data_IF_499876400431
#
_entry.id   IF_499876400431
#
_cell.length_a   1.000
_cell.length_b   1.000
_cell.length_c   1.000
_cell.angle_alpha   90.00
_cell.angle_beta   90.00
_cell.angle_gamma   90.00
#
_symmetry.space_group_name_H-M   'P 1'
#
loop_
_entity.id
_entity.type
_entity.pdbx_description
1 polymer ?
#
# COMPACT_ATOMS: atom_id res chain seq x y z
N UNK A 1 38.67 -21.63 -31.36
CA UNK A 1 37.24 -21.50 -31.37
C UNK A 1 36.90 -22.87 -30.58
N UNK A 2 36.50 -22.68 -29.42
CA UNK A 2 36.01 -24.16 -28.83
C UNK A 2 34.51 -23.54 -28.49
N UNK A 3 33.27 -24.05 -29.04
CA UNK A 3 31.85 -23.40 -29.21
C UNK A 3 31.59 -23.37 -27.68
N UNK A 4 30.66 -22.45 -27.36
CA UNK A 4 29.64 -22.36 -26.36
C UNK A 4 28.91 -23.05 -26.27
N UNK A 5 28.62 -24.30 -25.78
CA UNK A 5 27.12 -24.49 -25.23
C UNK A 5 26.27 -23.51 -24.19
N UNK A 6 25.12 -23.44 -25.41
CA UNK A 6 24.02 -22.93 -25.04
C UNK A 6 23.57 -23.94 -23.76
N UNK A 7 23.77 -23.54 -22.40
CA UNK A 7 22.55 -24.45 -21.54
C UNK A 7 20.75 -23.98 -21.54
N UNK A 8 20.19 -24.45 -22.58
CA UNK A 8 18.89 -24.13 -22.39
C UNK A 8 18.45 -24.91 -20.63
N UNK A 9 18.03 -23.37 -20.34
CA UNK A 9 17.25 -23.50 -18.97
C UNK A 9 15.73 -23.73 -19.60
N UNK A 10 15.48 -25.23 -19.48
CA UNK A 10 13.95 -25.43 -19.22
C UNK A 10 13.32 -25.31 -17.87
N UNK A 11 12.75 -24.46 -17.35
CA UNK A 11 11.68 -24.37 -16.31
C UNK A 11 10.36 -25.08 -16.65
N UNK A 12 10.18 -26.31 -16.29
CA UNK A 12 9.30 -26.93 -15.95
C UNK A 12 8.76 -26.18 -14.99
N UNK A 13 7.56 -25.42 -15.19
CA UNK A 13 6.84 -24.72 -14.11
C UNK A 13 5.33 -25.21 -14.50
N UNK A 14 5.01 -26.19 -13.47
CA UNK A 14 4.01 -27.17 -13.26
C UNK A 14 3.03 -25.97 -12.81
N UNK A 15 2.16 -25.66 -13.21
CA UNK A 15 0.82 -24.61 -12.56
C UNK A 15 0.33 -26.03 -11.34
N UNK A 16 1.24 -25.91 -10.37
CA UNK A 16 0.36 -27.00 -9.01
C UNK A 16 -0.89 -25.61 -8.66
N UNK A 17 -2.35 -26.16 -8.99
CA UNK A 17 -3.69 -25.77 -8.27
C UNK A 17 -3.66 -25.57 -6.73
N UNK A 18 -3.35 -24.73 -6.33
CA UNK A 18 -3.83 -24.64 -4.95
C UNK A 18 -5.39 -23.92 -4.63
N UNK A 19 -6.11 -24.81 -4.69
CA UNK A 19 -7.65 -23.98 -3.87
C UNK A 19 -7.43 -23.87 -2.76
N UNK A 20 -7.29 -22.44 -2.24
CA UNK A 20 -7.66 -21.76 -0.28
C UNK A 20 -9.13 -21.21 -0.91
N UNK A 21 -9.79 -22.09 0.16
CA UNK A 21 -11.21 -21.87 0.47
C UNK A 21 -11.23 -20.53 1.21
N UNK A 22 -12.11 -19.64 0.70
CA UNK A 22 -13.27 -18.50 1.62
C UNK A 22 -13.48 -19.26 2.78
N UNK A 23 -12.98 -18.55 3.51
CA UNK A 23 -13.01 -18.60 5.25
C UNK A 23 -13.47 -17.28 5.53
N UNK A 24 -14.97 -17.03 5.57
CA UNK A 24 -15.64 -16.28 6.71
C UNK A 24 -15.85 -16.34 7.88
N UNK A 25 -15.30 -15.48 8.61
CA UNK A 25 -15.87 -15.05 10.01
C UNK A 25 -15.55 -13.72 10.23
N UNK A 26 -16.70 -13.39 10.45
CA UNK A 26 -17.74 -13.71 11.23
C UNK A 26 -16.87 -12.60 13.07
N UNK A 27 -17.46 -11.30 13.61
CA UNK A 27 -16.87 -10.47 14.67
C UNK A 27 -17.14 -8.98 14.55
N UNK A 28 -18.57 -9.15 14.96
CA UNK A 28 -19.41 -8.22 15.84
C UNK A 28 -18.40 -7.40 16.48
N UNK A 29 -18.60 -6.17 16.99
CA UNK A 29 -18.32 -5.68 18.15
C UNK A 29 -18.62 -4.06 18.16
N UNK A 30 -19.25 -3.46 17.93
CA UNK A 30 -20.41 -2.39 17.98
C UNK A 30 -19.47 -1.69 19.33
N UNK A 31 -17.97 -0.54 19.14
CA UNK A 31 -18.00 0.41 20.47
C UNK A 31 -18.52 1.91 20.14
N UNK A 32 -19.80 1.91 20.64
CA UNK A 32 -20.57 3.39 20.71
C UNK A 32 -19.92 4.23 21.39
N UNK A 33 -18.82 5.11 20.99
CA UNK A 33 -18.21 6.02 21.65
C UNK A 33 -19.29 7.01 22.23
N UNK A 34 -19.93 6.77 23.45
CA UNK A 34 -20.29 7.96 24.37
C UNK A 34 -19.34 8.83 24.61
N UNK A 35 -19.96 10.12 23.95
CA UNK A 35 -19.15 11.78 24.26
C UNK A 35 -20.05 12.13 25.25
N UNK A 36 -19.75 12.27 26.78
CA UNK A 36 -20.11 12.76 27.83
C UNK A 36 -19.31 14.07 27.94
N UNK A 37 -20.37 15.32 27.22
CA UNK A 37 -19.89 16.62 27.73
C UNK A 37 -20.11 16.98 29.06
N UNK A 38 -19.01 16.98 30.01
CA UNK A 38 -19.04 17.61 31.11
C UNK A 38 -19.10 19.12 31.46
N UNK A 39 -20.18 19.52 31.74
CA UNK A 39 -20.53 20.93 31.87
C UNK A 39 -19.33 21.00 33.43
N UNK A 40 -18.97 22.46 32.85
CA UNK A 40 -18.25 23.44 33.38
C UNK A 40 -18.87 25.04 33.20
N UNK A 41 -19.34 25.75 33.53
CA UNK A 41 -19.08 27.06 33.53
C UNK A 41 -18.84 27.38 35.10
N UNK A 42 -18.89 28.92 35.58
CA UNK A 42 -18.64 29.80 34.86
C UNK A 42 -17.16 30.75 35.22
N UNK A 43 -16.90 31.35 33.92
CA UNK A 43 -16.04 31.71 34.17
C UNK A 43 -16.41 33.48 33.36
N UNK A 44 -16.72 34.66 34.37
CA UNK A 44 -17.63 36.18 33.97
C UNK A 44 -15.87 36.38 33.85
N UNK A 45 -16.33 37.38 32.77
CA UNK A 45 -15.03 38.29 32.61
C UNK A 45 -15.68 39.46 31.42
N UNK A 46 -15.91 40.51 32.23
CA UNK A 46 -16.13 41.87 32.09
C UNK A 46 -15.61 41.94 30.55
N UNK A 47 -17.16 42.31 29.69
CA UNK A 47 -17.33 42.95 28.04
C UNK A 47 -16.73 44.20 28.25
N UNK A 48 -15.79 44.80 28.18
CA UNK A 48 -15.36 46.33 27.46
C UNK A 48 -16.06 46.57 26.15
N UNK A 49 -16.74 47.60 26.41
CA UNK A 49 -17.43 47.97 24.55
C UNK A 49 -17.00 48.50 23.77
N UNK A 50 -16.14 47.90 22.61
CA UNK A 50 -15.57 48.54 21.37
C UNK A 50 -16.66 49.66 20.65
N UNK A 51 -15.54 50.49 19.80
CA UNK A 51 -16.59 51.75 19.43
C UNK A 51 -16.91 51.32 18.06
N UNK A 52 -18.08 51.51 18.05
CA UNK A 52 -19.17 51.73 16.39
C UNK A 52 -18.12 52.24 15.36
N UNK A 53 -17.69 52.09 14.27
CA UNK A 53 -17.48 52.27 13.15
C UNK A 53 -17.26 51.68 11.94
N UNK A 54 -17.95 51.19 10.83
CA UNK A 54 -18.24 51.08 9.32
C UNK A 54 -18.37 49.52 9.27
N UNK A 55 -19.59 48.63 8.98
CA UNK A 55 -20.18 49.12 7.74
C UNK A 55 -19.41 49.30 6.33
N UNK A 56 -18.59 47.86 5.64
CA UNK A 56 -19.38 47.40 4.56
C UNK A 56 -18.62 47.00 3.69
N UNK A 57 -18.62 45.37 3.39
CA UNK A 57 -17.81 44.80 2.23
C UNK A 57 -18.71 42.91 2.33
N UNK A 58 -19.96 43.11 2.11
CA UNK A 58 -20.67 42.00 1.90
C UNK A 58 -20.04 41.29 0.28
N UNK A 59 -18.68 40.68 0.44
CA UNK A 59 -18.30 39.62 -1.07
C UNK A 59 -19.76 38.62 -1.32
N UNK A 60 -20.66 39.54 -2.40
CA UNK A 60 -21.70 38.70 -2.91
C UNK A 60 -20.95 37.59 -3.94
N UNK A 61 -21.55 36.20 -3.00
CA UNK A 61 -21.11 35.14 -3.62
C UNK A 61 -22.86 35.18 -4.74
N UNK A 62 -22.43 35.20 -6.09
CA UNK A 62 -22.85 34.86 -7.40
C UNK A 62 -23.97 33.96 -6.80
N UNK A 63 -25.48 34.44 -6.89
CA UNK A 63 -27.01 33.92 -7.09
C UNK A 63 -26.61 32.43 -8.50
N UNK A 64 -26.70 31.36 -8.11
CA UNK A 64 -26.77 30.37 -8.88
C UNK A 64 -28.63 30.29 -9.06
N UNK A 65 -28.91 30.78 -10.53
CA UNK A 65 -30.43 30.48 -11.06
C UNK A 65 -30.59 29.76 -10.80
N UNK A 66 -31.74 29.13 -10.51
CA UNK A 66 -32.84 27.75 -10.80
C UNK A 66 -33.25 27.78 -12.29
N UNK A 67 -32.96 26.45 -13.09
CA UNK A 67 -33.26 26.42 -14.33
C UNK A 67 -35.10 26.11 -14.66
N UNK A 68 -35.94 26.59 -15.38
CA UNK A 68 -37.13 26.56 -15.13
C UNK A 68 -37.41 25.12 -16.12
N UNK A 69 -38.90 24.84 -15.50
CA UNK A 69 -39.20 23.63 -16.30
C UNK A 69 -40.36 23.53 -16.98
N UNK A 70 -39.58 22.80 -18.27
CA UNK A 70 -41.20 22.84 -19.41
C UNK A 70 -40.69 22.73 -21.02
N UNK A 71 -40.50 21.58 -21.64
CA UNK A 71 -41.46 21.64 -22.60
C UNK A 71 -41.66 20.09 -23.38
N UNK A 72 -42.36 19.57 -23.06
CA UNK A 72 -43.02 18.14 -23.83
C UNK A 72 -42.70 18.05 -25.28
N UNK A 73 -41.96 16.97 -25.39
CA UNK A 73 -41.84 16.32 -27.07
C UNK A 73 -40.93 15.08 -26.97
N UNK A 74 -41.97 13.64 -26.71
CA UNK A 74 -42.41 13.23 -27.97
C UNK A 74 -41.39 12.66 -28.64
N UNK A 75 -40.67 11.69 -28.59
CA UNK A 75 -41.05 10.56 -29.53
C UNK A 75 -39.22 9.51 -29.18
N UNK A 76 -40.11 8.67 -29.09
CA UNK A 76 -39.26 6.94 -28.36
C UNK A 76 -38.45 7.12 -29.43
N UNK A 77 -36.63 6.89 -29.13
CA UNK A 77 -35.94 5.85 -30.24
C UNK A 77 -35.03 5.41 -28.89
N UNK A 78 -35.31 3.82 -28.35
CA UNK A 78 -34.44 2.74 -27.71
C UNK A 78 -33.18 2.98 -28.81
N UNK A 79 -32.52 3.86 -28.59
CA UNK A 79 -31.03 3.96 -28.30
C UNK A 79 -30.30 3.38 -26.85
N UNK A 80 -30.13 2.09 -26.56
CA UNK A 80 -29.20 1.89 -25.92
C UNK A 80 -27.47 2.57 -25.97
N UNK A 81 -27.42 3.43 -25.61
CA UNK A 81 -26.33 4.00 -25.69
C UNK A 81 -25.88 4.28 -24.55
N UNK A 82 -24.55 3.50 -24.11
CA UNK A 82 -23.90 3.63 -23.13
C UNK A 82 -24.23 4.47 -21.79
N UNK A 83 -24.92 4.54 -20.69
CA UNK A 83 -25.44 5.46 -20.00
C UNK A 83 -24.25 6.28 -19.46
N UNK A 84 -24.52 7.20 -19.97
CA UNK A 84 -23.54 8.84 -19.77
C UNK A 84 -23.56 8.26 -17.96
N UNK A 85 -22.01 7.63 -17.92
CA UNK A 85 -21.37 7.93 -16.65
C UNK A 85 -21.37 9.31 -16.35
N UNK A 86 -21.94 9.72 -15.35
CA UNK A 86 -22.33 11.22 -15.38
C UNK A 86 -20.67 11.81 -14.57
N UNK A 87 -20.27 13.25 -14.51
CA UNK A 87 -18.81 13.60 -14.29
C UNK A 87 -18.94 12.83 -12.64
N UNK A 88 -19.82 12.79 -12.13
CA UNK A 88 -19.97 12.54 -10.82
C UNK A 88 -19.68 10.86 -10.46
N UNK A 89 -19.88 9.74 -11.53
CA UNK A 89 -19.40 8.59 -11.22
C UNK A 89 -18.46 8.38 -12.33
N UNK A 90 -17.39 8.99 -13.07
CA UNK A 90 -16.45 8.96 -13.30
C UNK A 90 -15.26 9.35 -12.44
N UNK A 91 -15.48 10.39 -11.61
CA UNK A 91 -15.01 10.91 -10.33
C UNK A 91 -15.21 9.98 -9.16
N UNK A 92 -16.69 8.86 -9.00
CA UNK A 92 -16.35 8.01 -8.17
C UNK A 92 -15.70 6.41 -8.44
N UNK A 93 -15.80 6.26 -9.88
CA UNK A 93 -14.86 4.99 -10.67
C UNK A 93 -13.48 5.50 -10.37
N UNK A 94 -12.84 6.74 -10.58
CA UNK A 94 -11.74 7.02 -10.49
C UNK A 94 -10.96 7.03 -8.86
N UNK A 95 -12.00 7.25 -7.49
CA UNK A 95 -11.09 7.18 -6.25
C UNK A 95 -11.63 6.05 -5.95
N UNK A 96 -12.17 5.23 -6.59
CA UNK A 96 -12.47 3.76 -6.09
C UNK A 96 -11.27 2.85 -6.52
N UNK A 97 -10.82 3.34 -7.84
CA UNK A 97 -9.41 2.36 -8.56
C UNK A 97 -8.41 2.87 -7.60
N UNK A 98 -7.62 4.14 -7.47
CA UNK A 98 -7.35 4.68 -6.55
C UNK A 98 -7.26 4.69 -4.82
N UNK A 99 -8.07 4.27 -4.57
CA UNK A 99 -8.26 3.29 -3.11
C UNK A 99 -7.96 1.69 -3.07
N UNK A 100 -8.43 1.21 -4.23
CA UNK A 100 -7.38 -0.08 -4.22
C UNK A 100 -5.81 0.11 -4.90
N UNK A 101 -5.52 0.72 -5.75
CA UNK A 101 -4.12 0.89 -5.87
C UNK A 101 -3.58 1.09 -4.59
N UNK A 102 -4.26 2.04 -3.58
CA UNK A 102 -3.22 2.63 -2.36
C UNK A 102 -3.39 1.18 -1.36
N UNK A 103 -4.20 0.45 -1.77
CA UNK A 103 -4.69 -0.61 -0.62
C UNK A 103 -2.80 -1.89 -0.87
N UNK A 104 -3.50 -2.11 -2.49
CA UNK A 104 -2.35 -3.03 -3.12
C UNK A 104 -0.59 -2.32 -2.40
N UNK A 105 -0.52 -1.10 -2.56
CA UNK A 105 0.78 -0.48 -2.11
C UNK A 105 0.88 -0.82 -0.93
N UNK A 106 -0.02 -0.37 -0.12
CA UNK A 106 -0.14 -0.88 1.40
C UNK A 106 0.41 -2.71 1.93
N UNK A 107 -0.03 -3.26 1.10
CA UNK A 107 -0.35 -4.68 1.25
C UNK A 107 1.33 -5.20 0.83
N UNK A 108 1.82 -4.58 -0.17
CA UNK A 108 3.59 -4.69 -0.77
C UNK A 108 4.28 -4.49 0.33
N UNK A 109 3.70 -2.88 1.40
CA UNK A 109 4.68 -2.52 2.12
C UNK A 109 4.86 -3.83 3.28
N UNK A 110 3.38 -4.42 3.93
CA UNK A 110 3.27 -5.21 4.56
C UNK A 110 4.14 -6.36 5.07
N UNK A 111 4.31 -7.34 3.05
CA UNK A 111 5.32 -7.73 2.61
C UNK A 111 6.30 -7.35 2.75
N UNK A 112 6.75 -6.64 2.63
CA UNK A 112 8.34 -5.94 2.88
C UNK A 112 8.67 -5.79 3.81
N UNK A 113 8.19 -5.22 5.12
CA UNK A 113 8.18 -5.47 6.43
C UNK A 113 8.45 -6.95 6.97
N UNK A 114 7.80 -7.94 6.43
CA UNK A 114 7.92 -9.38 7.09
C UNK A 114 9.10 -9.69 6.19
N UNK A 115 9.35 -9.54 5.16
CA UNK A 115 10.66 -9.85 4.72
C UNK A 115 12.13 -9.15 5.44
N UNK A 116 11.95 -8.67 6.53
CA UNK A 116 13.09 -7.66 7.32
C UNK A 116 12.64 -8.22 8.39
N UNK A 117 13.93 -9.11 9.03
CA UNK A 117 13.67 -9.63 10.36
C UNK A 117 13.61 -8.65 11.31
N UNK A 118 14.27 -7.49 10.87
CA UNK A 118 14.51 -6.79 12.56
C UNK A 118 12.58 -5.62 12.33
N UNK A 119 12.05 -6.05 11.51
CA UNK A 119 10.78 -4.89 10.90
C UNK A 119 9.24 -6.13 12.03
N UNK A 120 9.81 -7.23 12.08
CA UNK A 120 8.42 -8.57 11.91
C UNK A 120 7.96 -7.73 13.50
N UNK A 121 6.66 -7.37 13.75
CA UNK A 121 5.86 -7.33 14.77
C UNK A 121 5.96 -6.60 15.47
N UNK A 122 6.95 -5.16 15.04
CA UNK A 122 6.66 -3.70 15.41
C UNK A 122 6.37 -2.86 14.52
N UNK A 123 5.10 -1.78 15.13
CA UNK A 123 4.81 -1.02 14.56
C UNK A 123 5.81 -0.08 13.70
N UNK A 124 6.28 -0.30 11.85
CA UNK A 124 7.61 0.54 11.83
C UNK A 124 6.67 1.64 10.38
N UNK A 125 7.05 2.64 11.07
CA UNK A 125 6.95 3.57 9.30
C UNK A 125 7.07 3.08 7.99
N UNK A 126 6.76 4.24 7.07
CA UNK A 126 6.97 3.52 5.95
C UNK A 126 8.74 4.15 5.45
N UNK A 127 8.54 4.97 6.09
CA UNK A 127 10.39 5.30 5.74
C UNK A 127 11.19 4.51 6.73
N UNK A 128 11.03 3.97 7.86
CA UNK A 128 11.93 2.80 8.22
C UNK A 128 11.80 1.47 7.50
N UNK A 129 10.37 1.63 7.31
CA UNK A 129 10.55 0.08 6.15
C UNK A 129 11.29 -0.07 4.99
N UNK A 130 11.33 1.16 4.45
CA UNK A 130 12.72 1.37 3.35
C UNK A 130 14.33 1.23 3.32
N UNK A 131 14.07 2.18 5.34
CA UNK A 131 15.48 2.04 5.30
C UNK A 131 16.28 0.94 5.97
N UNK A 132 15.55 0.63 6.52
CA UNK A 132 15.92 -1.16 6.71
C UNK A 132 15.71 -2.37 6.20
N UNK A 133 14.62 -1.82 5.18
CA UNK A 133 15.07 -3.22 3.75
C UNK A 133 16.12 -2.87 3.28
N UNK A 134 16.75 -1.67 2.99
CA UNK A 134 17.96 -1.64 2.05
C UNK A 134 19.17 -1.41 2.88
N UNK A 135 19.08 -1.78 4.28
CA UNK A 135 20.25 -1.67 4.84
C UNK A 135 20.38 -3.46 5.45
N UNK A 136 18.98 -3.92 5.08
CA UNK A 136 19.02 -5.39 5.43
C UNK A 136 19.98 -6.04 4.02
N UNK A 137 19.24 -5.69 2.88
CA UNK A 137 19.62 -6.10 1.40
C UNK A 137 21.11 -6.17 1.96
N UNK A 138 21.87 -5.04 1.78
CA UNK A 138 23.37 -4.54 2.10
C UNK A 138 24.13 -5.52 3.17
N UNK A 139 23.26 -6.12 4.35
CA UNK A 139 23.73 -6.63 5.10
C UNK A 139 24.57 -8.15 4.12
N UNK A 140 22.76 -9.09 3.69
CA UNK A 140 22.63 -9.90 3.38
C UNK A 140 23.88 -10.33 1.81
N UNK A 141 24.17 -9.16 1.44
CA UNK A 141 25.35 -9.05 0.50
C UNK A 141 26.26 -9.66 0.80
N UNK A 142 27.17 -8.56 1.79
CA UNK A 142 28.30 -9.18 2.62
C UNK A 142 28.33 -10.39 3.00
N UNK A 143 26.64 -10.87 4.34
CA UNK A 143 27.11 -11.87 4.41
C UNK A 143 27.19 -13.00 3.51
N UNK A 144 26.76 -13.23 2.51
CA UNK A 144 26.43 -14.13 1.76
C UNK A 144 27.67 -14.29 0.50
N UNK A 145 28.81 -13.28 0.50
CA UNK A 145 30.07 -13.37 0.03
C UNK A 145 31.07 -13.61 0.78
N UNK A 146 31.28 -13.57 2.15
CA UNK A 146 31.38 -14.42 3.22
C UNK A 146 31.20 -15.57 3.16
N UNK A 147 30.12 -16.14 3.51
CA UNK A 147 29.46 -17.58 2.90
C UNK A 147 29.94 -18.17 1.87
N UNK A 148 30.16 -17.60 0.65
CA UNK A 148 30.92 -17.94 -0.35
C UNK A 148 32.34 -18.19 -0.04
N UNK A 149 33.16 -17.05 0.16
CA UNK A 149 34.88 -17.37 0.87
C UNK A 149 34.72 -18.36 1.88
N UNK A 150 33.85 -18.56 2.80
CA UNK A 150 33.82 -20.07 3.76
C UNK A 150 34.01 -21.02 3.49
N UNK A 151 32.59 -21.22 1.86
CA UNK A 151 32.86 -22.12 1.02
C UNK A 151 33.21 -22.78 0.64
N UNK A 152 34.88 -22.17 -0.48
CA UNK A 152 35.23 -21.91 -0.98
C UNK A 152 37.02 -22.52 -0.56
N UNK A 153 37.20 -21.69 0.35
CA UNK A 153 38.36 -22.47 1.51
C UNK A 153 37.89 -23.79 1.93
N UNK A 154 37.21 -24.23 2.66
CA UNK A 154 36.89 -25.73 3.06
C UNK A 154 36.72 -26.72 1.76
N UNK A 155 36.28 -26.06 0.53
CA UNK A 155 36.55 -27.00 -0.31
C UNK A 155 37.88 -27.12 -1.22
N UNK A 156 38.30 -25.98 -0.81
CA UNK A 156 40.47 -26.52 -1.01
C UNK A 156 40.43 -26.77 0.21
N UNK A 157 40.18 -26.94 1.20
CA UNK A 157 41.01 -27.55 2.48
C UNK A 157 40.73 -29.40 2.07
N UNK A 158 39.50 -29.14 1.79
CA UNK A 158 38.97 -30.72 1.67
C UNK A 158 39.70 -31.42 0.42
N UNK A 159 39.69 -30.93 -0.57
CA UNK A 159 40.52 -31.35 -1.61
C UNK A 159 42.03 -31.79 -1.66
N UNK A 160 42.44 -30.83 -0.58
CA UNK A 160 44.23 -31.10 -0.13
C UNK A 160 44.04 -32.47 0.77
N UNK A 161 42.73 -32.30 1.79
CA UNK A 161 43.28 -33.65 2.80
C UNK A 161 42.40 -34.77 1.69
N UNK A 162 41.63 -34.84 0.76
CA UNK A 162 41.03 -35.97 -0.19
C UNK A 162 42.50 -36.33 -0.49
N UNK A 163 43.14 -35.64 -1.29
CA UNK A 163 45.00 -35.81 -1.98
C UNK A 163 45.69 -36.74 -1.00
N UNK A 164 45.73 -36.23 -0.10
CA UNK A 164 46.69 -36.88 1.33
C UNK A 164 46.04 -38.13 1.00
N UNK A 165 45.03 -38.74 1.70
CA UNK A 165 44.19 -39.79 2.08
C UNK A 165 44.06 -40.74 0.75
N UNK A 166 44.21 -40.33 -0.76
CA UNK A 166 44.97 -40.92 -1.21
C UNK A 166 46.73 -41.51 -1.34
N UNK A 167 47.38 -40.60 -1.19
CA UNK A 167 48.88 -41.04 -1.03
C UNK A 167 48.94 -42.26 0.12
N UNK A 168 48.28 -42.30 1.07
CA UNK A 168 48.75 -42.87 2.39
C UNK A 168 48.07 -44.45 2.35
N UNK A 169 46.94 -44.72 0.88
CA UNK A 169 46.34 -45.65 0.65
C UNK A 169 47.06 -46.84 -0.75
#
# INVERSE_FOLDING_TARGET
>A
MSDNDDIEVESDVSPGASSFPCGLSGGDSGRGSQRGDGGRGPGRRRLLPLPLGARTASVAFPARSPPAPGRSGLLGLEEEQPRFQSAADKRAHHNALERKRRDHIKDSFHSLRDSVPSLQGEKASRAQILDKATEYIQYMRRKNHTHQQDIDDLKRQNALLEQQGESES
#
